data_IF_091459275598
#
_entry.id   IF_091459275598
#
_cell.length_a   1.000
_cell.length_b   1.000
_cell.length_c   1.000
_cell.angle_alpha   90.00
_cell.angle_beta   90.00
_cell.angle_gamma   90.00
#
_symmetry.space_group_name_H-M   'P 1'
#
loop_
_entity.id
_entity.type
_entity.pdbx_description
1 polymer ?
#
# COMPACT_ATOMS: atom_id res chain seq x y z
N UNK A 1 11.47 18.64 11.63
CA UNK A 1 10.11 18.33 11.18
C UNK A 1 10.11 16.99 11.09
N UNK A 2 9.11 16.29 11.90
CA UNK A 2 8.27 14.79 12.09
C UNK A 2 8.62 14.77 10.46
N UNK A 3 8.97 13.45 10.19
CA UNK A 3 8.46 12.53 8.79
C UNK A 3 7.54 12.43 8.74
N UNK A 4 6.96 12.84 7.10
CA UNK A 4 5.27 12.45 7.30
C UNK A 4 4.97 11.06 6.98
N UNK A 5 3.82 10.52 7.67
CA UNK A 5 3.26 8.97 7.60
C UNK A 5 2.22 8.93 5.94
N UNK A 6 2.65 7.70 6.03
CA UNK A 6 2.31 7.23 4.52
C UNK A 6 1.73 5.83 5.73
N UNK A 7 0.47 5.45 4.45
CA UNK A 7 -0.27 3.96 4.83
C UNK A 7 -0.24 3.23 3.27
N UNK A 8 0.30 2.03 3.86
CA UNK A 8 0.42 0.93 3.09
C UNK A 8 -0.59 -0.08 3.12
N UNK A 9 -1.64 0.45 2.08
CA UNK A 9 -2.86 -0.32 1.89
C UNK A 9 -2.38 -1.96 1.13
N UNK A 10 -2.66 -2.84 1.59
CA UNK A 10 -2.20 -4.42 1.07
C UNK A 10 -3.58 -5.06 0.74
N UNK A 11 -3.57 -6.07 -0.38
CA UNK A 11 -4.75 -6.79 -1.08
C UNK A 11 -4.30 -8.07 -1.22
N UNK A 12 -5.14 -8.87 -0.40
CA UNK A 12 -5.03 -9.95 0.02
C UNK A 12 -6.20 -10.65 -0.72
N UNK A 13 -5.98 -11.82 -1.77
CA UNK A 13 -6.61 -12.55 -2.55
C UNK A 13 -7.56 -13.36 -1.62
N UNK A 14 -8.72 -13.23 -1.72
CA UNK A 14 -9.97 -14.10 -0.96
C UNK A 14 -10.56 -15.03 -1.89
N UNK A 15 -10.25 -15.08 -3.34
CA UNK A 15 -10.68 -16.00 -4.54
C UNK A 15 -11.62 -14.75 -4.93
N UNK A 16 -12.60 -14.56 -4.93
CA UNK A 16 -13.22 -13.74 -6.29
C UNK A 16 -13.54 -12.08 -5.47
N UNK A 17 -13.04 -11.96 -4.41
CA UNK A 17 -12.65 -10.70 -3.39
C UNK A 17 -11.50 -10.75 -3.05
N UNK A 18 -10.96 -9.59 -2.61
CA UNK A 18 -10.24 -8.98 -2.03
C UNK A 18 -10.49 -8.46 -0.62
N UNK A 19 -9.34 -9.12 0.28
CA UNK A 19 -9.16 -8.49 1.87
C UNK A 19 -8.18 -7.26 1.87
N UNK A 20 -8.25 -5.96 2.57
CA UNK A 20 -8.02 -5.06 2.70
C UNK A 20 -7.33 -5.27 3.56
N UNK A 21 -5.53 -4.89 3.66
CA UNK A 21 -5.23 -4.31 5.24
C UNK A 21 -3.73 -3.47 5.14
N UNK A 22 -4.27 -2.37 6.26
CA UNK A 22 -3.78 -1.07 6.06
C UNK A 22 -2.12 -0.94 7.10
N UNK A 23 -1.27 -0.69 6.71
CA UNK A 23 -0.48 -0.19 8.15
C UNK A 23 0.45 0.97 7.98
N UNK A 24 0.29 1.43 8.94
CA UNK A 24 1.48 2.88 8.80
C UNK A 24 2.57 3.08 8.62
N UNK A 25 3.56 3.82 7.86
CA UNK A 25 4.88 3.75 8.10
C UNK A 25 5.33 5.01 7.82
N UNK A 26 6.32 5.59 8.53
CA UNK A 26 6.73 6.83 8.17
C UNK A 26 8.14 7.04 7.42
N UNK A 27 8.10 8.31 6.42
CA UNK A 27 9.17 8.28 5.35
C UNK A 27 8.63 7.80 4.17
N UNK A 28 8.56 8.56 3.24
CA UNK A 28 8.23 8.36 2.07
C UNK A 28 8.96 6.69 1.63
N UNK A 29 10.77 6.76 1.44
CA UNK A 29 11.22 6.27 0.95
C UNK A 29 11.48 4.56 1.80
N UNK A 30 11.02 4.64 3.36
CA UNK A 30 10.83 3.45 3.86
C UNK A 30 9.62 2.97 3.22
N UNK A 31 8.67 3.84 3.10
CA UNK A 31 7.03 3.56 2.70
C UNK A 31 6.88 2.55 1.25
N UNK A 32 7.83 3.13 0.71
CA UNK A 32 7.84 2.78 -0.90
C UNK A 32 8.52 1.33 -0.82
N UNK A 33 9.74 1.28 0.26
CA UNK A 33 11.05 0.20 -0.10
C UNK A 33 9.99 -0.94 0.44
N UNK A 34 9.31 -0.72 1.69
CA UNK A 34 8.18 -1.78 2.75
C UNK A 34 6.86 -2.13 1.60
N UNK A 35 6.69 -1.28 0.63
CA UNK A 35 5.48 -1.95 -0.16
C UNK A 35 6.29 -2.53 -1.33
N UNK A 36 7.19 -2.11 -2.02
CA UNK A 36 7.70 -2.74 -3.04
C UNK A 36 7.72 -4.42 -2.72
N UNK A 37 8.63 -4.75 -1.42
CA UNK A 37 9.04 -6.00 -0.76
C UNK A 37 7.50 -6.63 -0.16
N UNK A 38 6.54 -5.96 0.00
CA UNK A 38 5.28 -6.68 0.41
C UNK A 38 4.70 -7.16 -0.65
N UNK A 39 4.92 -5.98 -2.08
CA UNK A 39 4.06 -6.24 -3.12
C UNK A 39 4.21 -8.13 -3.35
N UNK A 40 5.82 -8.85 -3.28
CA UNK A 40 6.01 -10.45 -3.60
C UNK A 40 4.85 -11.21 -2.70
N UNK A 41 3.85 -10.52 -1.42
CA UNK A 41 3.41 -11.75 -0.46
C UNK A 41 1.87 -10.92 -1.75
N UNK A 42 1.45 -10.09 -1.58
CA UNK A 42 -0.10 -10.16 -1.78
C UNK A 42 -0.38 -9.77 -3.65
N UNK A 43 -1.52 -9.36 -3.54
CA UNK A 43 -1.77 -9.27 -4.73
C UNK A 43 -1.42 -7.84 -5.61
N UNK A 44 -1.88 -7.22 -4.55
CA UNK A 44 -1.24 -5.55 -5.03
C UNK A 44 -0.92 -5.07 -3.60
N UNK A 45 -0.39 -3.59 -3.87
CA UNK A 45 0.07 -3.07 -2.78
C UNK A 45 0.20 -1.50 -3.01
N UNK A 46 -0.95 -0.08 -2.39
CA UNK A 46 -1.13 1.12 -2.50
C UNK A 46 -0.50 1.38 -1.93
N UNK A 47 0.49 2.92 -2.15
CA UNK A 47 1.42 3.71 -0.60
C UNK A 47 0.03 4.88 -1.01
N UNK A 48 -0.54 5.49 -0.01
CA UNK A 48 -1.28 6.68 0.17
C UNK A 48 -0.19 7.64 0.97
N UNK A 49 -0.54 8.86 0.95
CA UNK A 49 -0.54 9.72 1.70
C UNK A 49 -0.90 10.03 3.01
N UNK A 50 -0.82 10.67 4.14
CA UNK A 50 -1.40 11.63 4.81
C UNK A 50 -3.05 12.06 4.56
N UNK A 51 -3.46 12.58 3.19
CA UNK A 51 -4.63 12.51 2.70
C UNK A 51 -5.44 11.86 1.70
N UNK A 52 -4.83 10.48 1.96
CA UNK A 52 -5.22 9.44 1.00
C UNK A 52 -5.00 9.30 0.13
N UNK A 53 -4.08 10.21 -0.69
CA UNK A 53 -3.30 10.33 -2.61
C UNK A 53 -2.78 8.77 -2.46
N UNK A 54 -2.99 8.61 -3.16
CA UNK A 54 -2.00 7.52 -4.52
C UNK A 54 -0.89 7.84 -4.70
N UNK A 55 0.38 7.57 -4.25
CA UNK A 55 1.94 7.97 -4.23
C UNK A 55 2.71 7.03 -5.20
N UNK A 56 1.91 5.46 -5.11
CA UNK A 56 2.56 4.28 -5.44
C UNK A 56 2.04 3.21 -5.38
N UNK A 57 1.73 2.71 -6.42
CA UNK A 57 1.36 1.13 -6.56
C UNK A 57 2.13 0.18 -7.05
N UNK A 58 2.35 -1.22 -6.41
CA UNK A 58 2.67 -2.19 -6.69
C UNK A 58 2.04 -3.57 -6.85
N UNK A 59 2.31 -4.32 -8.10
CA UNK A 59 1.52 -5.43 -8.14
C UNK A 59 0.36 -4.94 -8.92
N UNK A 60 -1.02 -6.27 -8.91
CA UNK A 60 -2.43 -5.68 -9.32
C UNK A 60 -3.11 -5.17 -8.30
N UNK A 61 -2.99 -3.89 -8.63
CA UNK A 61 -3.85 -2.97 -7.80
C UNK A 61 -5.43 -2.89 -8.28
N UNK A 62 -6.56 -3.70 -7.37
CA UNK A 62 -8.14 -3.44 -8.02
C UNK A 62 -8.29 -1.70 -8.34
N UNK A 63 -8.32 -1.90 -9.14
CA UNK A 63 -9.65 -0.72 -9.28
C UNK A 63 -10.49 -0.40 -8.95
N UNK A 64 -10.72 0.23 -7.71
CA UNK A 64 -12.08 0.79 -7.28
C UNK A 64 -13.09 0.91 -8.37
N UNK A 65 -14.10 -0.24 -8.67
CA UNK A 65 -14.95 0.23 -9.41
C UNK A 65 -16.34 0.93 -8.99
#
# INVERSE_FOLDING_TARGET
MPDPQYVIRRYISLGPTYAVDDCGVRGRVAALQAAEHMAADYVGVAVLDEIGDVVATFGSVPRSG
#
